data_IF_204624283004
#
_entry.id   IF_204624283004
#
_cell.length_a   1.000
_cell.length_b   1.000
_cell.length_c   1.000
_cell.angle_alpha   90.00
_cell.angle_beta   90.00
_cell.angle_gamma   90.00
#
_symmetry.space_group_name_H-M   'P 1'
#
loop_
_entity.id
_entity.type
_entity.pdbx_description
1 polymer ?
#
# COMPACT_ATOMS: atom_id res chain seq x y z
N UNK A 1 -16.61 -1.01 34.01
CA UNK A 1 -15.12 -2.18 33.27
C UNK A 1 -15.81 -2.57 31.82
N UNK A 2 -15.52 -1.04 30.83
CA UNK A 2 -15.58 -1.40 29.48
C UNK A 2 -14.47 -2.35 28.64
N UNK A 3 -14.86 -2.92 27.61
CA UNK A 3 -14.22 -4.21 27.31
C UNK A 3 -12.35 -3.61 26.53
N UNK A 4 -11.73 -4.36 27.21
CA UNK A 4 -10.19 -4.02 26.56
C UNK A 4 -10.19 -5.05 25.63
N UNK A 5 -10.77 -5.76 24.79
CA UNK A 5 -10.23 -6.77 23.98
C UNK A 5 -11.32 -6.62 22.59
N UNK A 6 -11.46 -5.86 21.63
CA UNK A 6 -11.52 -5.96 20.56
C UNK A 6 -9.68 -5.93 19.63
N UNK A 7 -9.39 -7.55 19.72
CA UNK A 7 -8.25 -7.47 19.15
C UNK A 7 -8.69 -7.77 17.75
N UNK A 8 -9.36 -7.34 16.33
CA UNK A 8 -9.61 -7.99 15.49
C UNK A 8 -7.96 -8.10 14.86
N UNK A 9 -7.88 -9.23 14.77
CA UNK A 9 -6.87 -9.92 13.36
C UNK A 9 -7.22 -9.19 12.82
N UNK A 10 -5.85 -8.42 11.80
CA UNK A 10 -6.33 -7.68 10.57
C UNK A 10 -5.69 -8.79 9.38
N UNK A 11 -4.73 -9.38 10.02
CA UNK A 11 -4.06 -10.25 8.80
C UNK A 11 -3.73 -11.34 9.12
N UNK A 12 -3.67 -12.66 8.05
CA UNK A 12 -3.85 -14.21 8.48
C UNK A 12 -2.33 -13.91 7.43
N UNK A 13 -1.51 -14.58 7.45
CA UNK A 13 -0.14 -15.18 6.85
C UNK A 13 0.20 -16.39 7.33
N UNK A 14 0.92 -17.15 5.96
CA UNK A 14 0.85 -18.74 6.18
C UNK A 14 2.32 -18.55 5.65
N UNK A 15 3.82 -18.65 7.50
CA UNK A 15 4.74 -18.70 7.17
C UNK A 15 5.54 -20.22 7.22
N UNK A 16 6.34 -20.96 6.70
CA UNK A 16 7.50 -21.68 6.21
C UNK A 16 8.40 -21.70 7.55
N UNK A 17 8.31 -22.79 8.12
CA UNK A 17 9.88 -22.78 8.86
C UNK A 17 10.31 -23.68 9.11
N UNK A 18 11.89 -23.60 8.88
CA UNK A 18 12.73 -25.04 8.60
C UNK A 18 13.27 -25.66 9.70
N UNK A 19 12.95 -26.84 9.95
CA UNK A 19 12.99 -27.68 10.85
C UNK A 19 13.62 -29.10 10.64
N UNK A 20 13.94 -29.52 12.07
CA UNK A 20 15.24 -30.78 11.55
C UNK A 20 14.63 -31.98 10.60
N UNK A 21 13.08 -31.94 10.60
CA UNK A 21 12.42 -32.90 9.93
C UNK A 21 11.84 -32.45 8.53
N UNK A 22 12.31 -31.18 8.18
CA UNK A 22 12.01 -30.39 7.39
C UNK A 22 11.16 -29.14 7.12
N UNK A 23 10.09 -28.67 6.02
CA UNK A 23 9.39 -27.46 6.21
C UNK A 23 8.24 -27.70 7.06
N UNK A 24 7.98 -27.06 7.44
CA UNK A 24 6.87 -26.68 8.95
C UNK A 24 5.83 -25.30 8.67
N UNK A 25 4.94 -25.28 7.99
CA UNK A 25 3.78 -23.99 7.90
C UNK A 25 2.98 -23.90 9.04
N UNK A 26 3.23 -22.58 9.07
CA UNK A 26 2.63 -21.97 10.83
C UNK A 26 1.48 -20.76 9.77
N UNK A 27 -0.08 -20.75 10.27
CA UNK A 27 -0.64 -19.60 10.49
C UNK A 27 -0.34 -18.45 11.42
N UNK A 28 0.26 -17.12 10.68
CA UNK A 28 0.39 -16.46 11.72
C UNK A 28 -0.37 -15.15 11.40
N UNK A 29 -1.43 -15.23 13.09
CA UNK A 29 -2.80 -13.89 13.10
C UNK A 29 -2.22 -13.20 13.73
N UNK A 30 -1.92 -11.93 13.10
CA UNK A 30 -1.47 -10.57 13.50
C UNK A 30 -2.65 -9.47 13.49
N UNK A 31 -2.83 -8.75 14.83
CA UNK A 31 -3.66 -8.01 15.64
C UNK A 31 -2.79 -6.46 15.52
N UNK A 32 -3.71 -5.87 15.95
CA UNK A 32 -3.27 -4.05 16.56
C UNK A 32 -2.33 -4.11 17.40
N UNK A 33 -2.25 -5.09 18.53
CA UNK A 33 -0.94 -5.14 19.26
C UNK A 33 -0.52 -6.94 19.81
N UNK A 34 -0.57 -7.81 19.12
CA UNK A 34 0.43 -8.60 18.90
C UNK A 34 0.02 -10.07 17.66
N UNK A 35 0.35 -10.84 18.01
CA UNK A 35 1.28 -11.83 17.13
C UNK A 35 0.58 -13.35 17.57
N UNK A 36 0.16 -13.96 17.69
CA UNK A 36 -0.45 -15.26 17.38
C UNK A 36 -0.16 -16.49 16.28
N UNK A 37 0.69 -17.41 16.68
CA UNK A 37 0.52 -18.68 15.86
C UNK A 37 0.13 -19.87 16.22
N UNK A 38 -0.26 -20.42 14.85
CA UNK A 38 -0.67 -21.73 14.90
C UNK A 38 0.05 -22.72 13.83
N UNK A 39 0.35 -23.70 14.58
CA UNK A 39 1.10 -24.78 13.73
C UNK A 39 0.16 -25.38 12.75
N UNK A 40 0.17 -25.66 10.91
CA UNK A 40 -0.21 -26.02 10.33
C UNK A 40 0.16 -27.24 10.06
N UNK A 41 1.37 -28.09 9.95
CA UNK A 41 2.27 -29.06 9.79
C UNK A 41 3.36 -29.03 8.48
N UNK A 42 3.49 -29.98 7.90
CA UNK A 42 4.50 -30.16 7.09
C UNK A 42 4.13 -30.14 5.45
N UNK A 43 2.86 -30.53 5.17
CA UNK A 43 2.24 -30.31 4.00
C UNK A 43 1.91 -29.81 3.41
N UNK A 44 2.27 -29.05 2.70
CA UNK A 44 2.35 -27.83 2.11
C UNK A 44 -0.35 -27.50 1.55
N UNK A 45 -0.78 -28.73 1.18
CA UNK A 45 -1.46 -28.61 0.47
C UNK A 45 -2.63 -28.81 1.46
N UNK A 46 -2.77 -29.70 2.72
CA UNK A 46 -3.01 -30.03 4.23
C UNK A 46 -3.07 -27.93 4.53
N UNK A 47 -1.60 -27.83 4.62
CA UNK A 47 -1.51 -26.25 4.88
C UNK A 47 -2.49 -25.26 4.77
N UNK A 48 -2.20 -25.31 3.05
CA UNK A 48 -3.02 -24.18 2.49
C UNK A 48 -4.97 -24.15 2.70
N UNK A 49 -5.39 -25.51 2.77
CA UNK A 49 -6.74 -25.95 3.55
C UNK A 49 -6.53 -25.45 4.29
N UNK A 50 -6.17 -25.86 5.77
CA UNK A 50 -6.05 -25.30 6.97
C UNK A 50 -6.15 -23.74 7.12
N UNK A 51 -5.05 -23.15 6.20
CA UNK A 51 -5.41 -21.78 5.97
C UNK A 51 -6.36 -21.10 5.55
N UNK A 52 -6.81 -21.81 4.64
CA UNK A 52 -8.48 -21.32 4.39
C UNK A 52 -9.55 -21.30 5.23
N UNK A 53 -9.85 -22.70 6.21
CA UNK A 53 -10.31 -22.39 7.00
C UNK A 53 -9.83 -21.52 8.00
N UNK A 54 -8.97 -21.30 8.50
CA UNK A 54 -8.69 -20.12 9.34
C UNK A 54 -9.72 -18.86 9.32
N UNK A 55 -9.18 -18.62 7.69
CA UNK A 55 -9.46 -17.26 7.08
C UNK A 55 -11.20 -16.95 7.46
N UNK A 56 -11.90 -18.36 6.44
CA UNK A 56 -13.28 -18.67 6.98
C UNK A 56 -13.87 -18.15 8.36
N UNK A 57 -13.40 -19.02 9.64
CA UNK A 57 -13.44 -18.68 10.90
C UNK A 57 -13.24 -17.43 11.03
N UNK A 58 -12.24 -17.15 11.01
CA UNK A 58 -12.06 -15.25 11.37
C UNK A 58 -13.13 -14.29 10.46
N UNK A 59 -13.10 -14.39 9.30
CA UNK A 59 -14.64 -13.97 8.40
C UNK A 59 -16.17 -14.05 9.34
N UNK A 60 -16.35 -15.36 9.44
CA UNK A 60 -17.57 -14.93 10.78
C UNK A 60 -17.38 -14.60 11.62
N UNK A 61 -16.58 -15.04 12.63
CA UNK A 61 -16.37 -14.30 13.80
C UNK A 61 -16.49 -12.61 13.84
N UNK A 62 -15.75 -12.01 12.79
CA UNK A 62 -16.10 -10.69 12.63
C UNK A 62 -17.42 -10.21 12.10
N UNK A 63 -17.93 -10.98 10.90
CA UNK A 63 -19.33 -11.07 10.64
C UNK A 63 -20.46 -11.28 11.39
N UNK A 64 -20.04 -11.45 12.78
CA UNK A 64 -20.91 -11.91 13.73
C UNK A 64 -20.68 -11.03 14.64
N UNK A 65 -19.43 -9.94 14.71
CA UNK A 65 -19.11 -8.88 15.74
C UNK A 65 -18.69 -9.66 16.81
N UNK A 66 -17.84 -10.68 17.04
CA UNK A 66 -17.14 -11.50 18.09
C UNK A 66 -15.83 -11.47 18.20
N UNK A 67 -15.50 -11.12 18.92
CA UNK A 67 -13.95 -11.75 19.08
C UNK A 67 -13.34 -12.82 18.48
N UNK A 68 -12.44 -12.68 17.88
CA UNK A 68 -11.47 -14.10 17.37
C UNK A 68 -11.03 -14.73 18.68
N UNK A 69 -11.90 -15.87 18.84
CA UNK A 69 -11.49 -16.88 19.89
C UNK A 69 -9.98 -17.69 18.77
N UNK A 70 -9.02 -17.63 19.53
CA UNK A 70 -7.42 -18.43 18.70
C UNK A 70 -7.44 -20.06 19.49
N UNK A 71 -8.43 -20.23 20.60
CA UNK A 71 -8.32 -21.40 21.05
C UNK A 71 -9.30 -22.34 20.78
N UNK A 72 -10.95 -21.51 19.94
CA UNK A 72 -11.29 -21.95 18.95
C UNK A 72 -10.67 -22.82 17.89
N UNK A 73 -10.36 -22.10 17.34
CA UNK A 73 -9.75 -22.34 16.22
C UNK A 73 -8.09 -23.01 15.83
N UNK A 74 -7.54 -23.49 17.50
CA UNK A 74 -6.65 -24.11 17.26
C UNK A 74 -7.25 -25.27 17.50
N UNK A 75 -8.09 -25.31 18.09
CA UNK A 75 -9.32 -26.77 18.25
C UNK A 75 -9.77 -27.39 16.91
N UNK A 76 -10.16 -26.62 16.65
CA UNK A 76 -10.34 -26.68 15.27
C UNK A 76 -9.42 -27.48 13.95
N UNK A 77 -8.36 -26.95 14.13
CA UNK A 77 -7.56 -27.04 13.12
C UNK A 77 -6.67 -28.38 13.85
N UNK A 78 -7.05 -28.83 14.80
CA UNK A 78 -6.12 -29.72 15.11
C UNK A 78 -7.18 -31.18 14.95
N UNK A 79 -8.42 -30.70 15.57
CA UNK A 79 -9.32 -32.12 14.72
C UNK A 79 -9.21 -32.49 13.68
N UNK A 80 -8.93 -31.56 12.49
CA UNK A 80 -9.06 -32.14 11.27
C UNK A 80 -7.92 -32.64 10.94
N UNK A 81 -6.77 -32.14 11.78
CA UNK A 81 -5.52 -32.91 11.85
C UNK A 81 -5.26 -34.64 11.52
N UNK A 82 -5.97 -34.96 13.18
CA UNK A 82 -6.39 -35.51 13.74
C UNK A 82 -7.70 -36.65 12.81
N UNK A 83 -8.86 -35.76 12.48
CA UNK A 83 -9.35 -36.85 11.01
C UNK A 83 -8.99 -37.13 9.80
N UNK A 84 -7.68 -37.08 9.61
CA UNK A 84 -7.13 -37.38 8.59
C UNK A 84 -7.92 -36.86 7.45
N UNK A 85 -8.88 -35.77 7.15
CA UNK A 85 -9.37 -35.44 6.40
C UNK A 85 -8.88 -34.27 5.19
N UNK A 86 -8.17 -35.41 3.65
CA UNK A 86 -7.27 -34.88 3.13
C UNK A 86 -8.48 -34.65 2.00
N UNK A 87 -9.05 -33.32 1.77
CA UNK A 87 -9.16 -31.89 1.09
C UNK A 87 -9.44 -32.69 -0.42
N UNK A 88 -10.77 -32.98 -1.06
CA UNK A 88 -11.02 -33.37 -2.25
C UNK A 88 -11.48 -32.25 -3.08
N UNK A 89 -11.25 -30.64 -2.52
CA UNK A 89 -12.42 -29.63 -2.61
C UNK A 89 -10.97 -28.96 -3.81
N UNK A 90 -12.03 -29.04 -5.14
CA UNK A 90 -11.48 -27.98 -6.40
C UNK A 90 -11.21 -26.90 -6.12
N UNK A 91 -11.42 -26.17 -4.95
CA UNK A 91 -11.13 -24.84 -4.22
C UNK A 91 -9.87 -24.56 -3.92
N UNK A 92 -9.37 -25.62 -3.51
CA UNK A 92 -7.72 -25.56 -2.82
C UNK A 92 -7.08 -25.18 -4.59
N UNK A 93 -7.52 -25.70 -5.97
CA UNK A 93 -7.08 -25.12 -7.36
C UNK A 93 -6.80 -23.91 -7.20
N UNK A 94 -7.72 -22.96 -7.23
CA UNK A 94 -7.71 -21.62 -7.25
C UNK A 94 -7.06 -21.03 -5.87
N UNK A 95 -6.43 -21.48 -5.04
CA UNK A 95 -5.44 -21.03 -3.84
C UNK A 95 -3.52 -20.96 -4.59
N UNK A 96 -4.16 -19.09 -5.22
CA UNK A 96 -2.65 -18.62 -6.32
C UNK A 96 -1.76 -18.51 -5.09
N UNK A 97 -0.28 -19.45 -4.82
CA UNK A 97 0.76 -19.26 -3.49
C UNK A 97 1.36 -18.09 -4.86
N UNK A 98 1.12 -17.11 -3.73
CA UNK A 98 1.95 -15.77 -4.33
C UNK A 98 3.01 -15.87 -3.73
N UNK A 99 4.14 -15.50 -3.75
CA UNK A 99 5.14 -15.10 -3.22
C UNK A 99 5.12 -13.62 -2.07
N UNK A 100 6.17 -13.47 -1.05
CA UNK A 100 5.61 -12.87 -0.14
C UNK A 100 6.26 -11.67 -0.40
N UNK A 101 7.29 -11.69 -1.23
CA UNK A 101 7.79 -10.22 -1.87
C UNK A 101 7.14 -9.81 -3.02
N UNK A 102 5.78 -9.88 -3.26
CA UNK A 102 5.35 -9.40 -4.67
C UNK A 102 5.14 -8.40 -3.88
N UNK A 103 5.47 -7.25 -5.10
CA UNK A 103 5.12 -5.46 -4.61
C UNK A 103 3.96 -5.48 -4.48
N UNK A 104 2.61 -5.88 -5.76
CA UNK A 104 1.45 -5.29 -5.68
C UNK A 104 1.12 -6.32 -4.60
N UNK A 105 1.37 -6.83 -3.41
CA UNK A 105 0.59 -7.45 -2.48
C UNK A 105 1.12 -6.87 -1.27
N UNK A 106 2.09 -6.62 -1.30
CA UNK A 106 2.69 -5.46 -0.16
C UNK A 106 1.76 -4.15 -0.44
N UNK A 107 1.99 -3.48 -1.81
CA UNK A 107 0.85 -2.53 -1.48
C UNK A 107 -0.56 -3.15 -1.21
N UNK A 108 -1.01 -3.65 -1.30
CA UNK A 108 -2.43 -3.73 -0.86
C UNK A 108 -2.85 -4.08 0.34
N UNK A 109 -1.86 -4.31 1.22
CA UNK A 109 -1.46 -5.22 2.51
C UNK A 109 -0.96 -3.81 2.91
N UNK A 110 -0.17 -2.79 2.49
CA UNK A 110 0.24 -1.32 3.50
C UNK A 110 -1.52 -0.70 2.94
N UNK A 111 -1.85 0.07 1.57
CA UNK A 111 -3.20 0.94 1.50
C UNK A 111 -3.82 0.14 2.73
N UNK A 112 -4.51 -1.11 2.80
CA UNK A 112 -5.24 -1.30 3.06
C UNK A 112 -5.66 -1.08 4.83
N UNK A 113 -4.43 -1.36 5.25
CA UNK A 113 -4.18 -1.12 6.92
C UNK A 113 -4.05 0.65 7.20
N UNK A 114 -3.52 1.12 6.44
CA UNK A 114 -3.31 2.76 6.51
C UNK A 114 -4.81 3.12 6.22
N UNK A 115 -5.69 3.07 5.35
CA UNK A 115 -7.09 3.16 5.28
C UNK A 115 -7.83 2.59 6.60
N UNK A 116 -7.74 1.44 6.93
CA UNK A 116 -8.53 1.04 8.05
C UNK A 116 -8.26 1.97 9.60
N UNK A 117 -6.98 2.47 9.36
CA UNK A 117 -6.84 3.29 10.78
C UNK A 117 -7.03 5.26 10.75
N UNK A 118 -7.24 5.23 9.44
CA UNK A 118 -7.47 6.67 8.68
C UNK A 118 -6.18 7.63 9.10
N UNK A 119 -5.16 6.75 8.62
CA UNK A 119 -4.07 7.24 8.65
C UNK A 119 -3.89 8.75 7.53
N UNK A 120 -4.55 8.53 6.83
CA UNK A 120 -4.02 9.73 5.14
C UNK A 120 -5.67 10.87 5.12
N UNK A 121 -5.69 12.01 4.70
CA UNK A 121 -6.47 12.24 4.22
C UNK A 121 -7.05 11.69 2.71
N UNK A 122 -8.13 12.01 2.58
CA UNK A 122 -9.01 11.63 1.46
C UNK A 122 -8.38 12.28 0.02
N UNK A 123 -7.63 13.39 0.26
CA UNK A 123 -6.73 14.19 -0.86
C UNK A 123 -5.41 13.57 -1.02
N UNK A 124 -4.98 13.01 -0.04
CA UNK A 124 -3.80 12.26 -0.19
C UNK A 124 -3.75 10.75 -0.93
N UNK A 125 -4.78 10.41 -0.75
CA UNK A 125 -5.42 8.53 -0.69
C UNK A 125 -5.72 8.62 -2.53
N UNK A 126 -6.80 10.06 -2.85
CA UNK A 126 -7.36 10.20 -4.01
C UNK A 126 -6.25 10.26 -5.26
N UNK A 127 -5.08 10.97 -5.08
CA UNK A 127 -3.89 11.79 -5.83
C UNK A 127 -2.56 11.25 -5.62
N UNK A 128 -2.20 10.62 -4.34
CA UNK A 128 -0.53 10.07 -4.46
C UNK A 128 -0.82 8.71 -4.24
N UNK A 129 -1.66 8.15 -3.19
CA UNK A 129 -1.46 6.98 -3.09
C UNK A 129 -2.18 6.16 -4.43
N UNK A 130 -3.26 6.57 -5.29
CA UNK A 130 -4.19 6.05 -5.96
C UNK A 130 -2.86 6.03 -7.61
N UNK A 131 -1.73 7.15 -7.67
CA UNK A 131 -0.97 7.25 -8.85
C UNK A 131 0.15 6.18 -8.31
N UNK A 132 0.58 5.93 -6.82
CA UNK A 132 1.67 4.98 -6.74
C UNK A 132 1.27 3.78 -7.21
N UNK A 133 -0.47 3.13 -6.33
CA UNK A 133 -0.75 1.94 -6.67
C UNK A 133 -1.08 1.72 -8.64
N UNK A 134 -1.36 2.80 -9.30
CA UNK A 134 -1.32 2.70 -10.89
C UNK A 134 0.05 1.90 -11.10
N UNK A 135 0.89 2.72 -10.29
CA UNK A 135 2.37 2.54 -10.90
C UNK A 135 3.19 0.72 -10.72
N UNK A 136 2.51 0.87 -9.21
CA UNK A 136 3.25 -0.59 -9.11
C UNK A 136 2.07 -1.48 -10.17
N UNK A 137 1.01 -2.04 -10.16
CA UNK A 137 0.03 -2.40 -11.18
C UNK A 137 0.77 -2.50 -12.37
N UNK A 138 1.10 -1.58 -12.89
CA UNK A 138 1.94 -1.30 -14.34
C UNK A 138 3.52 -1.99 -14.48
N UNK A 139 3.95 -2.34 -13.48
CA UNK A 139 5.24 -2.24 -12.91
C UNK A 139 5.54 -4.03 -13.58
N UNK A 140 6.48 -4.66 -14.78
CA UNK A 140 6.83 -5.44 -15.29
C UNK A 140 7.44 -6.36 -14.16
N UNK A 141 8.31 -6.03 -13.19
CA UNK A 141 8.99 -6.49 -12.36
C UNK A 141 8.43 -6.53 -10.65
N UNK A 142 7.66 -7.47 -10.35
CA UNK A 142 6.91 -7.30 -8.90
C UNK A 142 7.60 -8.22 -8.08
N UNK A 143 8.71 -8.89 -8.08
CA UNK A 143 9.06 -9.25 -6.76
C UNK A 143 10.62 -8.78 -6.18
N UNK A 144 10.70 -8.65 -5.51
CA UNK A 144 11.70 -7.41 -4.31
C UNK A 144 13.24 -8.39 -4.54
N UNK A 145 13.30 -9.09 -5.12
CA UNK A 145 14.68 -9.34 -5.80
C UNK A 145 15.30 -8.84 -6.79
N UNK A 146 14.05 -8.11 -7.98
CA UNK A 146 14.32 -7.31 -8.76
C UNK A 146 14.85 -6.02 -8.36
N UNK A 147 15.39 -5.32 -7.29
CA UNK A 147 15.08 -4.26 -6.99
C UNK A 147 15.90 -3.20 -8.12
N UNK A 148 16.90 -3.68 -8.94
CA UNK A 148 17.54 -2.28 -9.75
C UNK A 148 16.81 -2.26 -11.05
N UNK A 149 15.54 -3.63 -11.21
CA UNK A 149 14.83 -3.05 -12.49
C UNK A 149 13.91 -2.69 -12.19
N UNK A 150 13.22 -2.95 -10.85
CA UNK A 150 11.64 -1.97 -10.30
C UNK A 150 12.63 -0.45 -10.02
N UNK A 151 13.84 -0.28 -9.97
CA UNK A 151 14.23 0.86 -9.48
C UNK A 151 14.88 1.74 -10.95
N UNK A 152 14.82 0.98 -11.95
CA UNK A 152 15.32 1.60 -13.33
C UNK A 152 13.96 2.13 -13.83
N UNK A 153 13.02 0.89 -13.91
CA UNK A 153 11.86 1.33 -14.19
C UNK A 153 10.69 2.41 -13.83
N UNK A 154 10.88 2.73 -12.26
CA UNK A 154 10.03 4.06 -11.90
C UNK A 154 11.43 5.08 -12.53
N UNK A 155 12.02 5.23 -12.80
CA UNK A 155 12.81 6.24 -13.18
C UNK A 155 12.81 6.26 -15.13
N UNK A 156 12.20 4.83 -15.78
CA UNK A 156 12.55 4.99 -16.90
C UNK A 156 11.12 6.02 -18.25
N UNK A 157 10.35 6.75 -17.16
CA UNK A 157 9.50 7.41 -17.70
C UNK A 157 9.86 8.48 -17.84
N UNK A 158 10.18 9.11 -19.25
CA UNK A 158 10.75 10.44 -19.97
C UNK A 158 9.69 11.57 -19.86
N UNK A 159 8.60 11.58 -19.37
CA UNK A 159 7.96 12.57 -19.04
C UNK A 159 7.95 12.74 -17.21
N UNK A 160 8.13 12.46 -16.54
CA UNK A 160 8.41 12.11 -15.11
C UNK A 160 9.71 13.18 -14.92
N UNK A 161 9.56 13.82 -14.12
CA UNK A 161 11.20 14.54 -13.32
C UNK A 161 11.79 13.22 -12.58
N UNK A 162 12.88 13.44 -12.37
CA UNK A 162 13.63 12.59 -11.46
C UNK A 162 13.27 13.15 -10.46
N UNK A 163 12.65 13.99 -9.51
CA UNK A 163 12.24 14.51 -8.02
C UNK A 163 11.08 13.36 -7.99
N UNK A 164 10.04 13.40 -9.06
CA UNK A 164 8.69 13.10 -8.81
C UNK A 164 9.12 11.08 -8.92
N UNK A 165 10.04 10.72 -9.48
CA UNK A 165 10.35 9.26 -9.27
C UNK A 165 10.76 8.79 -8.30
N UNK A 166 11.58 9.71 -7.92
CA UNK A 166 12.25 9.63 -6.31
C UNK A 166 11.27 9.41 -5.58
N UNK A 167 10.01 10.47 -5.96
CA UNK A 167 9.44 10.61 -4.50
C UNK A 167 8.22 9.45 -4.94
N UNK A 168 7.60 9.10 -5.83
CA UNK A 168 6.93 7.78 -6.11
C UNK A 168 8.08 6.53 -5.11
N UNK A 169 9.03 6.43 -5.27
CA UNK A 169 10.05 5.57 -5.18
C UNK A 169 9.82 5.45 -3.70
N UNK A 170 9.77 6.93 -3.04
CA UNK A 170 10.17 7.06 -1.33
C UNK A 170 9.14 6.28 -0.92
N UNK A 171 7.42 6.06 -1.45
CA UNK A 171 6.50 5.67 -0.61
C UNK A 171 6.39 4.42 -1.42
N UNK A 172 6.88 3.94 -2.27
CA UNK A 172 7.04 2.20 -2.52
C UNK A 172 8.01 1.77 -1.67
N UNK A 173 8.91 2.48 -1.34
CA UNK A 173 10.11 2.15 -0.59
C UNK A 173 9.84 2.28 1.42
N UNK A 174 8.52 3.01 1.59
CA UNK A 174 7.74 3.03 2.68
C UNK A 174 7.60 2.13 2.89
N UNK A 175 6.31 1.47 1.61
CA UNK A 175 5.74 0.14 1.84
C UNK A 175 6.12 -0.79 2.02
N UNK A 176 7.57 -1.31 1.56
CA UNK A 176 8.33 -2.44 1.66
C UNK A 176 9.20 -2.75 3.23
N UNK A 177 9.51 -0.96 3.95
CA UNK A 177 10.02 -1.20 5.07
C UNK A 177 8.77 -1.30 5.68
N UNK A 178 7.66 -0.99 5.74
CA UNK A 178 6.91 -1.06 6.51
C UNK A 178 6.30 -2.52 6.58
N UNK A 179 6.39 -3.21 5.68
CA UNK A 179 6.05 -4.74 5.69
C UNK A 179 7.50 -5.64 6.20
N UNK A 180 8.37 -5.31 6.03
CA UNK A 180 9.69 -5.90 6.78
C UNK A 180 9.82 -5.47 8.52
N UNK A 181 9.20 -4.57 8.84
CA UNK A 181 8.70 -3.91 10.16
C UNK A 181 7.37 -5.23 10.94
N UNK A 182 6.51 -5.23 10.00
CA UNK A 182 5.49 -6.06 10.32
C UNK A 182 5.44 -7.74 10.44
N UNK A 183 6.67 -8.18 9.63
CA UNK A 183 7.50 -9.00 9.53
C UNK A 183 6.68 -10.53 8.81
N UNK A 184 5.82 -9.35 7.63
CA UNK A 184 5.25 -10.13 6.67
C UNK A 184 6.48 -10.76 5.34
N UNK A 185 7.71 -10.09 5.41
CA UNK A 185 8.95 -10.08 4.53
C UNK A 185 10.13 -9.74 5.53
N UNK A 186 11.44 -10.87 4.78
CA UNK A 186 12.52 -10.89 5.65
C UNK A 186 13.15 -9.47 6.04
N UNK A 187 13.79 -9.09 7.09
CA UNK A 187 13.67 -7.73 7.24
C UNK A 187 15.30 -6.95 6.28
N UNK A 188 16.05 -7.97 5.72
CA UNK A 188 17.06 -7.64 4.86
C UNK A 188 16.23 -6.48 3.60
N UNK A 189 14.87 -6.90 3.18
CA UNK A 189 14.61 -6.31 1.96
C UNK A 189 14.34 -4.80 2.25
N UNK A 190 13.52 -4.36 3.41
CA UNK A 190 13.45 -3.20 4.16
C UNK A 190 14.75 -1.99 4.56
N UNK A 191 15.70 -2.52 4.53
CA UNK A 191 17.27 -1.93 4.62
C UNK A 191 17.77 -1.76 3.19
N UNK A 192 17.71 -2.75 2.63
CA UNK A 192 18.22 -2.98 1.07
C UNK A 192 17.70 -1.82 0.34
N UNK A 193 16.49 -1.61 0.10
CA UNK A 193 15.39 -0.52 -0.48
C UNK A 193 15.74 0.80 -0.06
N UNK A 194 16.07 0.67 1.54
CA UNK A 194 16.28 2.05 1.98
C UNK A 194 17.63 2.68 1.82
N UNK A 195 18.36 2.06 2.05
CA UNK A 195 19.99 1.85 1.44
C UNK A 195 20.43 2.63 -0.10
N UNK A 196 19.42 2.19 -0.69
CA UNK A 196 19.07 2.25 -2.63
C UNK A 196 18.67 3.69 -2.54
N UNK A 197 17.55 3.80 -1.68
CA UNK A 197 16.89 5.33 -1.63
C UNK A 197 17.83 6.30 -1.75
N UNK A 198 18.53 5.85 -0.76
CA UNK A 198 19.26 6.70 -0.18
C UNK A 198 20.47 7.23 -0.76
N UNK A 199 21.35 6.15 -1.81
CA UNK A 199 22.27 6.46 -2.61
C UNK A 199 21.85 6.94 -3.59
N UNK A 200 20.50 7.13 -4.21
CA UNK A 200 20.03 8.07 -5.38
C UNK A 200 20.36 9.33 -5.10
N UNK A 201 21.42 10.15 -5.44
CA UNK A 201 21.23 11.25 -5.12
C UNK A 201 20.91 12.15 -6.53
N UNK A 202 19.61 12.79 -6.12
CA UNK A 202 19.13 14.02 -7.46
C UNK A 202 20.31 14.74 -7.28
N UNK A 203 20.86 15.38 -8.07
CA UNK A 203 21.79 16.59 -8.35
C UNK A 203 21.03 17.71 -7.91
N UNK A 204 20.87 18.48 -7.00
CA UNK A 204 20.78 19.49 -6.43
C UNK A 204 21.38 20.86 -7.61
N UNK A 205 20.79 20.60 -8.76
CA UNK A 205 21.51 21.77 -9.67
C UNK A 205 21.18 22.90 -8.65
N UNK A 206 21.88 23.67 -8.27
CA UNK A 206 21.83 25.22 -7.24
C UNK A 206 21.60 25.96 -8.35
N UNK A 207 19.97 26.21 -8.95
CA UNK A 207 19.69 27.19 -9.73
C UNK A 207 18.99 27.48 -8.15
N UNK A 208 19.36 28.78 -7.71
CA UNK A 208 19.24 29.70 -7.28
C UNK A 208 17.88 30.22 -7.96
N UNK A 209 16.82 29.68 -8.30
CA UNK A 209 15.28 29.83 -9.53
C UNK A 209 14.63 28.88 -8.14
N UNK A 210 13.43 29.29 -7.51
CA UNK A 210 12.80 29.33 -6.74
C UNK A 210 11.24 28.60 -7.86
N UNK A 211 11.99 27.19 -8.96
CA UNK A 211 10.44 26.85 -9.71
C UNK A 211 9.72 26.40 -8.74
N UNK A 212 9.03 26.04 -7.40
CA UNK A 212 8.21 26.02 -6.84
C UNK A 212 7.52 27.07 -6.31
N UNK A 213 7.66 28.16 -6.34
CA UNK A 213 7.21 30.33 -6.58
C UNK A 213 6.27 30.41 -8.17
N UNK A 214 6.22 29.35 -8.85
CA UNK A 214 5.39 29.70 -10.39
C UNK A 214 3.99 29.48 -9.60
N UNK A 215 3.24 29.78 -8.51
CA UNK A 215 2.20 30.81 -8.61
C UNK A 215 2.70 32.41 -9.13
N UNK A 216 2.19 32.67 -10.35
CA UNK A 216 2.35 33.69 -10.42
C UNK A 216 1.62 34.71 -9.55
N UNK A 217 1.83 35.81 -8.53
CA UNK A 217 1.60 36.65 -7.97
C UNK A 217 1.01 37.26 -8.66
N UNK A 218 0.22 37.77 -8.78
CA UNK A 218 -0.65 38.60 -9.52
C UNK A 218 0.30 40.21 -9.37
N UNK A 219 0.68 40.92 -10.20
CA UNK A 219 1.50 41.89 -10.64
C UNK A 219 0.59 43.00 -10.05
N UNK A 220 0.81 44.10 -9.70
CA UNK A 220 0.74 45.15 -9.19
C UNK A 220 -0.56 45.65 -9.94
N UNK A 221 -0.40 45.60 -11.38
CA UNK A 221 -1.35 46.19 -12.39
C UNK A 221 -2.73 45.06 -12.61
N UNK A 222 -2.50 43.84 -12.22
CA UNK A 222 -3.24 42.77 -12.33
C UNK A 222 -4.09 42.78 -10.82
N UNK A 223 -3.67 43.11 -9.66
CA UNK A 223 -4.52 43.34 -8.32
C UNK A 223 -5.10 44.74 -8.80
N UNK A 224 -4.79 45.72 -9.65
CA UNK A 224 -5.26 46.83 -9.18
C UNK A 224 -6.91 46.37 -10.40
N UNK A 225 -6.52 45.55 -11.51
CA UNK A 225 -8.05 45.64 -12.49
C UNK A 225 -8.66 44.78 -11.91
N UNK A 226 -8.17 43.61 -11.23
CA UNK A 226 -9.16 42.33 -10.32
C UNK A 226 -10.00 43.87 -9.26
N UNK A 227 -9.36 44.06 -8.40
CA UNK A 227 -9.94 45.05 -7.59
C UNK A 227 -10.74 46.35 -8.40
N UNK A 228 -11.10 46.50 -9.84
CA UNK A 228 -11.73 47.67 -10.33
C UNK A 228 -13.02 46.98 -11.17
N UNK A 229 -12.50 45.37 -11.56
CA UNK A 229 -13.26 44.08 -11.54
C UNK A 229 -14.50 43.98 -11.01
N UNK A 230 -13.81 43.90 -9.41
CA UNK A 230 -14.67 43.83 -8.05
C UNK A 230 -15.88 44.59 -7.80
N UNK A 231 -14.86 45.72 -8.11
CA UNK A 231 -15.91 47.30 -7.57
C UNK A 231 -16.77 47.53 -8.91
N UNK A 232 -16.76 47.27 -9.91
CA UNK A 232 -17.97 47.23 -11.13
C UNK A 232 -18.95 45.71 -11.25
N UNK A 233 -18.22 45.13 -10.60
CA UNK A 233 -19.53 43.93 -10.31
C UNK A 233 -19.46 43.12 -11.58
N UNK A 234 -18.00 42.81 -12.30
CA UNK A 234 -17.75 42.49 -13.81
C UNK A 234 -17.08 40.74 -13.26
N UNK A 235 -17.49 40.36 -12.49
CA UNK A 235 -16.93 39.15 -12.64
C UNK A 235 -17.60 38.06 -13.09
N UNK A 236 -17.44 36.99 -14.09
CA UNK A 236 -18.40 35.62 -13.51
C UNK A 236 -17.28 34.46 -13.20
N UNK A 237 -18.18 33.55 -11.69
CA UNK A 237 -17.34 32.67 -10.98
C UNK A 237 -17.97 31.18 -12.23
N UNK A 238 -16.95 30.87 -12.94
CA UNK A 238 -16.64 29.52 -13.20
C UNK A 238 -15.62 28.66 -12.88
N UNK A 239 -15.64 27.35 -12.88
CA UNK A 239 -14.95 25.99 -12.66
C UNK A 239 -14.37 26.11 -13.75
N UNK A 240 -12.95 26.14 -14.16
CA UNK A 240 -12.27 25.16 -14.61
C UNK A 240 -11.72 25.61 -16.25
N UNK A 241 -11.93 26.54 -16.86
CA UNK A 241 -11.32 26.59 -18.02
C UNK A 241 -10.76 28.21 -18.34
N UNK A 242 -9.69 28.83 -18.64
CA UNK A 242 -9.06 30.02 -18.25
C UNK A 242 -9.31 30.02 -20.11
N UNK A 243 -10.33 31.38 -20.23
CA UNK A 243 -9.81 32.04 -21.38
C UNK A 243 -10.47 33.47 -21.02
N UNK A 244 -9.73 34.43 -21.60
CA UNK A 244 -9.97 35.75 -21.51
C UNK A 244 -9.94 36.67 -22.74
N UNK A 245 -11.75 37.16 -22.51
CA UNK A 245 -11.98 38.01 -23.59
C UNK A 245 -11.37 39.28 -24.17
N UNK A 246 -10.77 39.60 -25.56
CA UNK A 246 -10.49 41.20 -26.11
C UNK A 246 -11.30 41.51 -25.98
N UNK A 247 -10.84 43.17 -25.72
CA UNK A 247 -12.23 44.37 -26.26
C UNK A 247 -11.59 44.53 -27.42
N UNK A 248 -12.56 44.76 -28.56
CA UNK A 248 -12.33 45.25 -29.98
C UNK A 248 -12.32 46.58 -29.52
N UNK A 249 -10.76 47.11 -30.14
CA UNK A 249 -10.77 48.53 -30.17
C UNK A 249 -10.60 48.55 -31.84
N UNK A 250 -11.91 48.75 -32.32
CA UNK A 250 -11.67 49.03 -33.84
C UNK A 250 -11.97 50.95 -33.63
N UNK A 251 -10.91 51.36 -33.36
CA UNK A 251 -11.27 52.94 -33.50
C UNK A 251 -11.50 53.40 -35.21
N UNK A 252 -12.37 54.14 -34.73
CA UNK A 252 -13.16 55.27 -35.57
C UNK A 252 -14.44 55.90 -35.05
#
# INVERSE_FOLDING_TARGET
MLSKNKKAFTHLAINTMQTKSGPMYQARLSAKFGRKTIGLGSDLIQTLYLAQIIDDMIKEFIAKNQPVDIGIIKRAVNEIKKSGIQSKDDRLLRIKVVDKDNLTILWNNYVSFHQSIGAWEDSYFLTTIKTVGNLIAKCPYQELDNKQKITEWIFSDPQRSRKTSKDRLKIIVACIDWNSRQGNIPRHYGIEYRDLLNSIKLNKKSNTKNEDRDIDIFSVDEVYQILEALKLDKFSRFKGRHSQYYLNNTGA
#
